data_IF_755063357009
#
_entry.id   IF_755063357009
#
_cell.length_a   1.000
_cell.length_b   1.000
_cell.length_c   1.000
_cell.angle_alpha   90.00
_cell.angle_beta   90.00
_cell.angle_gamma   90.00
#
_symmetry.space_group_name_H-M   'P 1'
#
loop_
_entity.id
_entity.type
_entity.pdbx_description
1 polymer ?
#
# COMPACT_ATOMS: atom_id res chain seq x y z
N UNK A 1 2.25 15.59 33.66
CA UNK A 1 2.19 16.95 32.92
C UNK A 1 0.40 16.63 32.89
N UNK A 2 -0.02 18.36 32.95
CA UNK A 2 -1.69 17.85 32.36
C UNK A 2 -2.19 18.25 30.96
N UNK A 3 -3.29 17.53 31.03
CA UNK A 3 -3.48 17.34 29.14
C UNK A 3 -3.86 18.53 28.72
N UNK A 4 -3.71 18.95 27.84
CA UNK A 4 -3.26 20.04 27.25
C UNK A 4 -4.09 19.77 25.53
N UNK A 5 -5.43 19.61 25.42
CA UNK A 5 -5.75 19.07 24.54
C UNK A 5 -5.79 20.25 23.04
N UNK A 6 -5.15 20.25 21.92
CA UNK A 6 -6.35 21.21 20.39
C UNK A 6 -6.83 20.01 19.75
N UNK A 7 -7.87 20.46 19.33
CA UNK A 7 -8.90 19.93 18.77
C UNK A 7 -9.20 20.49 17.03
N UNK A 8 -9.04 20.06 16.07
CA UNK A 8 -9.21 20.62 15.17
C UNK A 8 -10.12 19.98 14.27
N UNK A 9 -11.06 20.47 13.73
CA UNK A 9 -12.02 20.15 12.64
C UNK A 9 -11.79 20.72 11.45
N UNK A 10 -11.84 19.76 10.30
CA UNK A 10 -11.76 19.84 8.79
C UNK A 10 -12.53 19.97 8.00
N UNK A 11 -13.13 20.68 7.12
CA UNK A 11 -14.39 21.00 6.14
C UNK A 11 -14.13 20.38 5.45
N UNK A 12 -12.66 19.68 4.49
CA UNK A 12 -12.36 18.91 3.58
C UNK A 12 -13.57 19.06 2.24
N UNK A 13 -13.37 20.73 2.40
CA UNK A 13 -14.23 21.59 1.26
C UNK A 13 -15.48 21.34 1.36
N UNK A 14 -16.31 20.82 0.51
CA UNK A 14 -17.76 20.40 0.50
C UNK A 14 -17.62 19.14 1.13
N UNK A 15 -16.81 17.78 1.72
CA UNK A 15 -17.00 16.93 1.90
C UNK A 15 -17.59 16.25 3.21
N UNK A 16 -16.93 16.98 4.06
CA UNK A 16 -17.54 17.29 5.49
C UNK A 16 -18.48 18.47 5.78
N UNK A 17 -17.96 19.23 5.52
CA UNK A 17 -19.04 20.61 5.58
C UNK A 17 -19.79 20.98 5.02
N UNK A 18 -20.24 20.42 3.93
CA UNK A 18 -21.58 19.60 3.06
C UNK A 18 -22.59 19.53 3.99
N UNK A 19 -22.64 18.11 5.06
CA UNK A 19 -22.80 17.16 5.42
C UNK A 19 -23.23 17.07 7.23
N UNK A 20 -21.80 18.04 7.36
CA UNK A 20 -21.90 18.43 9.26
C UNK A 20 -20.83 19.76 9.50
N UNK A 21 -21.87 20.26 10.42
CA UNK A 21 -21.68 21.76 11.01
C UNK A 21 -20.44 21.74 11.50
N UNK A 22 -19.36 22.04 10.96
CA UNK A 22 -17.97 21.85 11.41
C UNK A 22 -17.29 23.07 12.53
N UNK A 23 -18.15 24.26 12.39
CA UNK A 23 -18.12 24.91 13.26
C UNK A 23 -18.93 24.87 14.51
N UNK A 24 -20.06 24.36 14.65
CA UNK A 24 -20.56 23.64 15.84
C UNK A 24 -19.69 22.54 16.56
N UNK A 25 -19.11 21.76 15.71
CA UNK A 25 -18.44 20.68 16.25
C UNK A 25 -17.03 20.93 17.07
N UNK A 26 -16.88 22.27 16.49
CA UNK A 26 -15.37 22.66 16.80
C UNK A 26 -15.87 23.59 18.44
N UNK A 27 -17.12 24.36 18.10
CA UNK A 27 -17.59 25.03 19.51
C UNK A 27 -18.15 23.59 20.50
N UNK A 28 -18.32 22.73 20.18
CA UNK A 28 -19.12 21.67 21.25
C UNK A 28 -17.52 21.20 22.02
N UNK A 29 -16.52 21.23 21.10
CA UNK A 29 -15.09 20.51 21.75
C UNK A 29 -14.68 21.22 22.43
N UNK A 30 -14.49 22.89 22.47
CA UNK A 30 -14.02 23.84 23.15
C UNK A 30 -14.35 23.60 24.24
N UNK A 31 -15.80 23.33 24.96
CA UNK A 31 -16.54 22.92 25.86
C UNK A 31 -16.19 21.48 26.76
N UNK A 32 -15.30 20.66 26.35
CA UNK A 32 -14.94 19.35 26.46
C UNK A 32 -13.76 19.71 27.93
N UNK A 33 -13.32 18.80 28.39
CA UNK A 33 -12.69 18.63 29.93
C UNK A 33 -11.18 18.78 29.01
N UNK A 34 -10.04 19.50 29.45
CA UNK A 34 -8.59 19.29 28.92
C UNK A 34 -8.18 20.07 27.54
N UNK A 35 -9.49 20.17 26.84
CA UNK A 35 -9.68 21.10 25.62
C UNK A 35 -9.36 22.39 25.65
N UNK A 36 -7.82 23.05 25.08
CA UNK A 36 -7.37 24.17 25.15
C UNK A 36 -7.85 24.93 24.11
N UNK A 37 -7.83 24.71 22.81
CA UNK A 37 -7.95 25.51 21.66
C UNK A 37 -9.27 24.43 21.07
N UNK A 38 -10.15 24.97 20.40
CA UNK A 38 -10.87 24.15 18.71
C UNK A 38 -11.05 25.00 17.93
N UNK A 39 -10.53 24.22 16.65
CA UNK A 39 -10.59 24.83 15.72
C UNK A 39 -11.54 24.41 14.59
N UNK A 40 -11.95 25.05 13.66
CA UNK A 40 -12.41 24.49 12.28
C UNK A 40 -11.82 25.16 11.07
N UNK A 41 -11.15 24.29 10.26
CA UNK A 41 -10.49 24.94 8.63
C UNK A 41 -10.89 24.36 7.43
N UNK A 42 -10.55 24.66 6.75
CA UNK A 42 -11.09 24.41 5.22
C UNK A 42 -10.74 22.83 5.06
N UNK A 43 -8.99 22.37 4.96
CA UNK A 43 -8.29 21.64 4.55
C UNK A 43 -6.76 21.55 5.92
N UNK A 44 -7.52 21.03 6.83
CA UNK A 44 -6.43 20.66 7.49
C UNK A 44 -5.43 20.12 7.83
N UNK A 45 -5.58 18.82 6.04
CA UNK A 45 -4.11 18.20 5.78
C UNK A 45 -3.00 19.44 4.60
N UNK A 46 -3.70 20.67 4.51
CA UNK A 46 -3.01 21.60 3.24
C UNK A 46 -1.58 22.44 4.77
N UNK A 47 -0.81 22.72 3.74
CA UNK A 47 0.53 23.24 4.82
C UNK A 47 -0.06 24.59 5.79
N UNK A 48 -0.97 25.28 5.55
CA UNK A 48 -1.52 25.99 6.34
C UNK A 48 -2.52 25.72 7.19
N UNK A 49 -2.76 24.39 6.86
CA UNK A 49 -3.77 23.23 7.89
C UNK A 49 -2.53 23.45 9.18
N UNK A 50 -1.58 22.70 8.86
CA UNK A 50 -0.73 21.93 9.51
C UNK A 50 0.36 22.83 10.53
N UNK A 51 0.36 24.20 9.74
CA UNK A 51 1.00 25.45 10.48
C UNK A 51 0.05 25.89 11.92
N UNK A 52 -1.33 25.94 11.23
CA UNK A 52 -2.15 26.05 12.62
C UNK A 52 -2.27 25.24 13.60
N UNK A 53 -1.49 23.88 13.53
CA UNK A 53 -1.71 22.77 14.47
C UNK A 53 -0.01 23.52 15.44
N UNK A 54 0.76 23.42 14.38
CA UNK A 54 2.25 24.05 14.66
C UNK A 54 2.42 24.55 15.84
N UNK A 55 1.63 26.22 15.14
CA UNK A 55 1.94 27.40 16.17
C UNK A 55 0.88 27.57 17.26
N UNK A 56 -0.51 26.65 17.24
CA UNK A 56 -0.89 26.29 18.36
C UNK A 56 -0.51 25.73 19.67
N UNK A 57 0.31 24.58 19.63
CA UNK A 57 1.27 23.58 19.69
C UNK A 57 2.53 24.55 20.45
N UNK A 58 2.75 25.47 20.10
CA UNK A 58 3.98 26.29 20.78
C UNK A 58 3.21 27.66 21.68
N UNK A 59 2.36 28.20 20.99
CA UNK A 59 2.06 29.12 21.60
C UNK A 59 1.14 28.92 23.01
N UNK A 60 0.33 27.95 22.94
CA UNK A 60 -0.87 27.21 23.82
C UNK A 60 0.15 26.53 24.86
N UNK A 61 0.92 25.80 24.45
CA UNK A 61 1.58 24.77 24.92
C UNK A 61 0.90 23.54 25.12
N UNK A 62 -0.03 22.92 24.10
CA UNK A 62 -0.45 22.42 23.86
C UNK A 62 0.35 20.94 23.76
N UNK A 63 -0.24 19.46 24.80
CA UNK A 63 0.53 18.09 24.77
C UNK A 63 -0.26 16.95 23.98
N UNK A 64 -1.35 17.29 23.55
CA UNK A 64 -2.28 16.61 22.72
C UNK A 64 -3.52 17.47 21.57
N UNK A 65 -3.14 16.01 20.71
CA UNK A 65 -3.71 16.88 19.41
C UNK A 65 -4.90 16.19 18.96
N UNK A 66 -6.23 16.71 18.80
CA UNK A 66 -6.85 16.11 18.10
C UNK A 66 -7.46 16.60 16.81
N UNK A 67 -7.48 15.76 15.43
CA UNK A 67 -8.22 15.90 14.20
C UNK A 67 -8.92 14.95 13.51
N UNK A 68 -10.06 16.09 14.14
CA UNK A 68 -11.79 15.08 13.47
C UNK A 68 -11.26 15.98 11.49
N UNK A 69 -11.32 14.61 11.17
CA UNK A 69 -10.92 14.90 9.56
C UNK A 69 -11.64 13.49 8.89
N UNK A 70 -10.81 13.04 8.06
CA UNK A 70 -10.67 11.87 7.51
C UNK A 70 -10.34 10.77 7.86
N UNK A 71 -10.15 9.33 7.39
CA UNK A 71 -10.04 8.32 7.77
C UNK A 71 -8.18 8.26 8.26
N UNK A 72 -7.43 7.90 9.50
CA UNK A 72 -6.15 7.41 10.08
C UNK A 72 -5.88 7.19 8.90
N UNK A 73 -6.02 5.66 8.32
CA UNK A 73 -4.90 5.45 7.07
C UNK A 73 -5.03 5.70 6.30
N UNK A 74 -5.33 7.76 5.97
CA UNK A 74 -4.85 8.05 5.05
C UNK A 74 -4.27 9.16 5.69
N UNK A 75 -4.22 9.88 6.65
CA UNK A 75 -3.83 11.15 7.24
C UNK A 75 -2.68 11.11 8.70
N UNK A 76 -3.46 9.79 9.22
CA UNK A 76 -2.69 9.58 10.56
C UNK A 76 -1.13 10.09 10.48
N UNK A 77 -0.34 9.58 9.08
CA UNK A 77 1.22 9.71 8.97
C UNK A 77 1.12 11.23 9.30
N UNK A 78 0.92 11.81 8.23
CA UNK A 78 0.71 13.26 8.32
C UNK A 78 0.73 14.30 9.44
N UNK A 79 -0.18 13.59 10.55
CA UNK A 79 -0.46 14.53 11.19
C UNK A 79 0.68 14.25 12.59
N UNK A 80 0.79 13.17 12.66
CA UNK A 80 1.60 12.77 13.66
C UNK A 80 2.99 13.48 13.25
N UNK A 81 3.65 13.26 12.26
CA UNK A 81 4.87 14.41 11.27
C UNK A 81 4.59 15.56 11.80
N UNK A 82 3.59 16.48 11.86
CA UNK A 82 3.33 17.86 11.61
C UNK A 82 3.22 18.41 13.87
N UNK A 83 2.67 17.17 14.33
CA UNK A 83 2.94 17.30 15.96
C UNK A 83 4.88 17.04 16.37
N UNK A 84 5.04 15.58 15.56
CA UNK A 84 6.63 15.69 15.85
C UNK A 84 7.46 17.14 15.55
N UNK A 85 7.28 17.40 14.60
CA UNK A 85 7.75 18.67 13.86
C UNK A 85 7.85 19.70 14.86
N UNK A 86 6.26 20.29 15.42
CA UNK A 86 5.89 20.94 16.59
C UNK A 86 7.09 20.69 17.64
N UNK A 87 7.26 19.51 17.89
CA UNK A 87 8.33 19.15 19.10
C UNK A 87 7.46 18.11 19.92
N UNK A 88 5.76 17.85 19.60
CA UNK A 88 5.01 16.47 20.76
C UNK A 88 5.36 15.20 20.24
N UNK A 89 5.30 14.27 20.98
CA UNK A 89 5.80 13.14 20.58
C UNK A 89 4.44 12.22 19.91
N UNK A 90 4.65 11.73 18.67
CA UNK A 90 3.84 11.19 17.43
C UNK A 90 2.50 10.82 17.85
N UNK A 91 2.40 10.19 18.54
CA UNK A 91 1.74 8.97 19.50
C UNK A 91 0.58 9.61 20.53
N UNK A 92 0.82 10.93 20.48
CA UNK A 92 -0.01 12.11 21.57
C UNK A 92 -0.84 12.50 20.84
N UNK A 93 -1.02 12.15 19.40
CA UNK A 93 -2.27 12.47 18.71
C UNK A 93 -3.50 11.76 18.52
N UNK A 94 -4.64 11.80 18.26
CA UNK A 94 -5.82 11.26 18.17
C UNK A 94 -6.50 11.66 16.76
N UNK A 95 -6.92 10.69 15.76
CA UNK A 95 -7.99 11.19 14.46
C UNK A 95 -9.43 10.45 14.76
N UNK A 96 -10.33 11.63 14.34
CA UNK A 96 -11.39 11.04 14.45
C UNK A 96 -12.34 11.37 13.36
N UNK A 97 -12.51 10.48 12.73
CA UNK A 97 -12.71 10.35 11.10
C UNK A 97 -14.26 10.48 11.32
N UNK A 98 -14.89 11.45 10.79
CA UNK A 98 -16.18 12.23 10.48
C UNK A 98 -15.79 12.40 9.17
N UNK A 99 -15.36 11.84 8.13
CA UNK A 99 -15.72 11.88 6.61
C UNK A 99 -16.31 10.79 5.80
N UNK A 100 -15.13 9.56 6.26
CA UNK A 100 -16.15 8.39 5.94
C UNK A 100 -16.93 7.61 6.69
N UNK A 101 -16.43 7.69 7.91
CA UNK A 101 -17.11 7.32 8.76
C UNK A 101 -18.56 7.66 9.59
N UNK A 102 -18.79 9.65 8.44
CA UNK A 102 -19.94 10.30 9.07
C UNK A 102 -20.50 10.95 7.84
N UNK A 103 -19.86 11.67 7.54
CA UNK A 103 -20.44 13.30 6.32
C UNK A 103 -20.79 12.28 5.00
N UNK A 104 -20.40 11.40 4.80
CA UNK A 104 -20.21 10.40 3.43
C UNK A 104 -21.14 9.31 3.46
N UNK A 105 -21.40 9.38 4.79
CA UNK A 105 -22.71 7.84 4.84
C UNK A 105 -24.05 8.37 5.47
N UNK A 106 -24.35 9.23 5.98
CA UNK A 106 -25.17 9.93 7.10
C UNK A 106 -25.44 11.39 6.21
N UNK A 107 -27.07 10.70 5.48
CA UNK A 107 -27.50 12.34 5.32
C UNK A 107 -27.53 12.77 5.66
N UNK A 108 -29.00 12.97 6.71
CA UNK A 108 -29.23 13.88 7.50
C UNK A 108 -28.25 14.50 8.43
N UNK A 109 -28.50 16.21 7.89
CA UNK A 109 -27.08 17.03 8.78
C UNK A 109 -27.25 16.82 10.32
N UNK A 110 -28.02 17.35 10.88
CA UNK A 110 -28.06 17.36 12.17
C UNK A 110 -27.36 15.78 12.98
N UNK A 111 -28.48 14.86 12.40
CA UNK A 111 -27.51 13.62 12.78
C UNK A 111 -26.22 13.18 12.87
N UNK A 112 -25.68 13.91 11.41
CA UNK A 112 -24.64 13.61 11.03
C UNK A 112 -23.34 14.80 12.49
N UNK A 113 -24.04 16.29 12.07
CA UNK A 113 -23.45 17.03 13.06
C UNK A 113 -23.09 16.11 14.58
N UNK A 114 -24.23 15.60 15.24
CA UNK A 114 -24.70 15.00 16.31
C UNK A 114 -23.54 13.78 16.28
N UNK A 115 -23.69 12.57 15.29
CA UNK A 115 -22.47 11.76 14.98
C UNK A 115 -21.41 12.17 15.33
N UNK A 116 -20.78 13.52 14.96
CA UNK A 116 -19.33 13.94 14.85
C UNK A 116 -18.93 14.50 16.01
N UNK A 117 -19.83 15.23 16.53
CA UNK A 117 -19.52 15.35 18.38
C UNK A 117 -19.15 14.36 19.24
N UNK A 118 -20.02 13.28 19.05
CA UNK A 118 -19.89 12.32 19.88
C UNK A 118 -18.63 11.47 19.58
N UNK A 119 -17.98 11.16 18.16
CA UNK A 119 -16.87 11.14 17.60
C UNK A 119 -15.72 11.92 18.19
N UNK A 120 -15.56 12.92 17.97
CA UNK A 120 -15.29 14.14 18.54
C UNK A 120 -14.99 13.80 19.93
N UNK A 121 -15.70 13.78 21.05
CA UNK A 121 -15.83 13.95 22.30
C UNK A 121 -15.12 12.44 22.80
N UNK A 122 -15.38 11.13 21.77
CA UNK A 122 -14.34 9.87 21.82
C UNK A 122 -13.06 10.13 21.88
N UNK A 123 -12.87 10.94 20.70
CA UNK A 123 -11.71 11.22 20.45
C UNK A 123 -10.19 11.61 21.53
N UNK A 124 -10.80 13.05 21.78
CA UNK A 124 -10.88 13.78 23.59
C UNK A 124 -10.49 13.06 24.64
N UNK A 125 -11.31 11.90 25.23
CA UNK A 125 -11.69 11.42 25.86
C UNK A 125 -10.08 10.24 26.04
N UNK A 126 -10.22 9.76 24.65
CA UNK A 126 -9.06 8.23 24.56
C UNK A 126 -7.76 9.29 24.56
N UNK A 127 -7.15 10.92 23.91
CA UNK A 127 -5.99 11.02 23.53
C UNK A 127 -5.80 11.76 25.32
N UNK A 128 -6.34 11.79 25.93
CA UNK A 128 -6.33 12.55 27.42
C UNK A 128 -5.30 11.23 27.96
N UNK A 129 -5.62 10.13 27.59
CA UNK A 129 -5.12 8.38 28.53
C UNK A 129 -4.06 8.55 27.54
N UNK A 130 -3.47 8.69 25.87
CA UNK A 130 -2.16 8.37 25.50
C UNK A 130 -1.26 8.85 26.40
N UNK A 131 0.04 7.72 25.72
CA UNK A 131 1.47 8.07 27.06
C UNK A 131 2.28 8.32 25.55
N UNK A 132 3.50 8.38 25.51
CA UNK A 132 3.86 9.08 24.82
C UNK A 132 5.07 7.79 24.21
N UNK A 133 5.45 7.27 22.93
CA UNK A 133 6.06 6.14 22.67
C UNK A 133 6.91 6.14 21.63
N UNK A 134 7.86 5.41 21.50
CA UNK A 134 9.36 5.37 21.03
C UNK A 134 9.09 4.61 19.90
N UNK A 135 9.57 4.83 18.62
CA UNK A 135 9.79 4.35 17.39
C UNK A 135 10.82 3.32 17.48
N UNK A 136 10.45 1.90 17.75
CA UNK A 136 11.49 1.08 17.49
C UNK A 136 12.26 0.84 15.67
N UNK A 137 13.64 1.16 16.08
CA UNK A 137 14.67 0.68 14.95
C UNK A 137 14.81 -0.67 14.86
N UNK A 138 14.89 -1.42 13.67
CA UNK A 138 14.83 -2.85 13.64
C UNK A 138 16.10 -2.43 12.10
N UNK A 139 16.95 -3.91 12.21
CA UNK A 139 17.83 -4.16 10.75
C UNK A 139 16.22 -4.69 9.60
N UNK A 140 16.94 -4.16 8.33
CA UNK A 140 16.43 -4.55 7.30
C UNK A 140 17.20 -4.96 5.94
N UNK A 141 16.76 -6.35 5.99
CA UNK A 141 17.24 -7.24 5.35
C UNK A 141 16.95 -6.07 3.39
N UNK A 142 17.99 -5.94 2.61
CA UNK A 142 18.24 -5.33 1.41
C UNK A 142 17.80 -6.53 0.45
N UNK A 143 17.78 -7.29 0.72
CA UNK A 143 17.32 -8.41 -0.24
C UNK A 143 16.13 -8.13 -0.62
N UNK A 144 15.47 -8.20 -2.12
CA UNK A 144 13.89 -7.91 -2.65
C UNK A 144 13.31 -9.35 -3.60
N UNK A 145 12.30 -9.98 -2.83
CA UNK A 145 11.35 -10.50 -3.44
C UNK A 145 10.57 -10.17 -4.15
N UNK A 146 10.60 -10.65 -5.59
CA UNK A 146 9.21 -10.48 -6.61
C UNK A 146 8.53 -11.92 -6.78
N UNK A 147 7.56 -11.66 -6.72
CA UNK A 147 6.23 -12.43 -7.15
C UNK A 147 5.79 -12.44 -8.51
N UNK A 148 6.02 -13.11 -9.45
CA UNK A 148 5.21 -13.34 -10.36
C UNK A 148 6.36 -12.48 -11.70
N UNK A 149 7.00 -13.47 -12.90
CA UNK A 149 7.76 -12.95 -13.82
C UNK A 149 7.16 -12.85 -15.07
N UNK A 150 5.85 -12.04 -15.02
CA UNK A 150 5.45 -11.27 -15.82
C UNK A 150 6.17 -10.05 -16.31
N UNK A 151 5.62 -8.80 -17.04
CA UNK A 151 6.46 -7.92 -17.79
C UNK A 151 6.64 -6.99 -16.37
N UNK A 152 5.87 -6.79 -15.56
CA UNK A 152 5.68 -6.16 -14.62
C UNK A 152 6.81 -6.78 -13.67
N UNK A 153 7.00 -7.92 -13.24
CA UNK A 153 8.10 -8.49 -11.86
C UNK A 153 9.35 -8.07 -13.15
N UNK A 154 9.43 -8.66 -14.01
CA UNK A 154 10.69 -8.51 -15.04
C UNK A 154 11.15 -7.03 -14.90
N UNK A 155 10.40 -6.26 -14.93
CA UNK A 155 10.95 -4.95 -14.80
C UNK A 155 11.20 -4.43 -13.56
N UNK A 156 10.30 -4.69 -12.92
CA UNK A 156 10.92 -4.65 -10.74
C UNK A 156 12.00 -4.91 -10.82
N UNK A 157 12.43 -6.70 -11.31
CA UNK A 157 13.32 -7.09 -10.81
C UNK A 157 14.65 -6.82 -11.78
N UNK A 158 14.94 -6.00 -13.09
CA UNK A 158 15.82 -5.50 -13.62
C UNK A 158 16.27 -3.72 -12.99
N UNK A 159 15.67 -3.10 -12.84
CA UNK A 159 15.80 -2.20 -12.00
C UNK A 159 16.16 -2.11 -10.57
N UNK A 160 15.87 -3.28 -10.16
CA UNK A 160 16.68 -3.29 -8.24
C UNK A 160 17.79 -3.97 -8.64
N UNK A 161 18.03 -4.72 -9.31
CA UNK A 161 19.00 -5.61 -10.14
C UNK A 161 20.33 -4.84 -10.70
N UNK A 162 19.86 -3.76 -11.15
CA UNK A 162 20.54 -2.81 -12.02
C UNK A 162 21.24 -2.35 -11.28
N UNK A 163 20.69 -1.47 -9.97
CA UNK A 163 21.54 -0.69 -9.04
C UNK A 163 21.96 -1.83 -7.80
N UNK A 164 22.30 -3.10 -8.07
CA UNK A 164 23.32 -3.86 -7.55
C UNK A 164 23.06 -4.35 -6.21
N UNK A 165 21.56 -4.77 -6.07
CA UNK A 165 20.76 -5.23 -4.99
C UNK A 165 20.79 -6.40 -5.46
N UNK A 166 19.92 -7.78 -4.37
CA UNK A 166 20.03 -9.14 -4.59
C UNK A 166 18.38 -8.98 -4.46
N UNK A 167 17.83 -9.84 -6.07
CA UNK A 167 16.64 -10.14 -6.16
C UNK A 167 16.36 -11.63 -6.24
N UNK A 168 15.45 -11.78 -5.58
CA UNK A 168 14.63 -13.09 -5.64
C UNK A 168 13.41 -13.19 -6.66
N UNK A 169 13.51 -14.00 -7.58
CA UNK A 169 12.35 -13.60 -8.26
C UNK A 169 11.38 -15.51 -8.38
N UNK A 170 10.28 -15.30 -7.83
CA UNK A 170 9.90 -16.59 -8.28
C UNK A 170 8.36 -16.42 -8.99
N UNK A 171 8.39 -17.35 -10.10
CA UNK A 171 7.71 -17.79 -11.43
C UNK A 171 6.66 -19.02 -10.76
N UNK A 172 5.62 -18.76 -10.89
CA UNK A 172 4.74 -20.48 -10.49
C UNK A 172 4.96 -21.05 -11.97
N UNK A 173 5.04 -20.59 -12.99
CA UNK A 173 4.77 -21.36 -14.36
C UNK A 173 6.41 -21.61 -15.07
N UNK A 174 6.42 -22.92 -15.46
CA UNK A 174 7.80 -23.23 -16.23
C UNK A 174 8.29 -22.28 -16.75
N UNK A 175 8.47 -20.97 -17.11
CA UNK A 175 8.73 -19.59 -17.61
C UNK A 175 8.13 -18.86 -17.58
N UNK A 176 8.84 -17.87 -17.05
CA UNK A 176 8.50 -15.93 -17.54
C UNK A 176 8.01 -15.34 -18.59
N UNK A 177 7.61 -14.53 -18.63
CA UNK A 177 6.60 -13.44 -19.52
C UNK A 177 5.12 -13.54 -19.32
N UNK A 178 4.57 -14.21 -18.73
CA UNK A 178 3.41 -14.06 -18.04
C UNK A 178 2.15 -13.87 -19.42
N UNK A 179 1.04 -12.73 -19.03
CA UNK A 179 0.21 -12.76 -20.56
C UNK A 179 0.53 -12.28 -21.32
N UNK A 180 1.71 -11.39 -21.17
CA UNK A 180 2.31 -10.87 -22.46
C UNK A 180 3.06 -11.53 -23.45
N UNK A 181 3.29 -12.90 -23.14
CA UNK A 181 4.26 -13.35 -24.14
C UNK A 181 3.36 -14.20 -24.80
N UNK A 182 2.03 -14.08 -24.27
CA UNK A 182 0.82 -14.94 -24.92
C UNK A 182 0.06 -14.07 -26.29
N UNK A 183 0.32 -12.52 -26.10
CA UNK A 183 -0.10 -11.90 -27.35
C UNK A 183 0.71 -11.54 -28.88
N UNK A 184 0.25 -11.78 -29.66
CA UNK A 184 1.09 -10.75 -31.30
C UNK A 184 1.62 -10.01 -30.88
N UNK A 185 0.68 -8.50 -30.50
CA UNK A 185 1.15 -7.40 -30.74
C UNK A 185 0.62 -6.38 -29.26
N UNK A 186 1.49 -5.72 -29.60
CA UNK A 186 1.16 -4.32 -28.08
C UNK A 186 0.34 -3.36 -28.65
N UNK A 187 -0.73 -2.60 -28.51
CA UNK A 187 -1.29 -1.13 -28.39
C UNK A 187 -0.09 -0.12 -27.84
N UNK A 188 0.02 1.13 -28.02
CA UNK A 188 -1.12 1.39 -29.30
C UNK A 188 0.30 1.01 -30.21
N UNK A 189 1.32 0.60 -30.26
CA UNK A 189 2.25 0.71 -31.35
C UNK A 189 2.42 -0.39 -32.68
N UNK A 190 1.36 -1.32 -32.35
CA UNK A 190 1.39 -2.63 -32.71
C UNK A 190 2.81 -3.25 -33.00
N UNK A 191 3.44 -3.22 -31.98
CA UNK A 191 5.27 -3.96 -31.97
C UNK A 191 4.50 -5.52 -31.62
N UNK A 192 5.66 -6.64 -31.98
CA UNK A 192 5.38 -7.95 -31.81
C UNK A 192 5.80 -7.69 -30.61
N UNK A 193 4.98 -8.64 -29.70
CA UNK A 193 5.21 -8.91 -28.29
C UNK A 193 6.80 -9.04 -27.89
N UNK A 194 6.84 -10.11 -28.69
CA UNK A 194 7.80 -11.29 -28.09
C UNK A 194 9.12 -10.02 -28.23
N UNK A 195 9.14 -9.26 -29.52
CA UNK A 195 10.07 -8.12 -29.59
C UNK A 195 10.69 -7.72 -28.47
N UNK A 196 9.71 -6.96 -27.81
CA UNK A 196 10.05 -6.11 -26.63
C UNK A 196 9.97 -7.22 -25.40
N UNK A 197 9.75 -8.38 -25.10
CA UNK A 197 9.68 -9.21 -23.93
C UNK A 197 10.89 -10.21 -24.42
N UNK A 198 10.83 -10.55 -25.15
CA UNK A 198 12.04 -11.82 -24.87
C UNK A 198 13.53 -10.97 -24.50
N UNK A 199 14.04 -9.91 -25.14
CA UNK A 199 15.12 -9.55 -24.62
C UNK A 199 14.88 -9.43 -23.04
N UNK A 200 14.01 -8.31 -22.56
CA UNK A 200 13.71 -8.77 -21.18
C UNK A 200 14.11 -9.98 -20.66
N UNK A 201 13.06 -10.70 -21.00
CA UNK A 201 13.04 -12.30 -20.17
C UNK A 201 14.48 -12.60 -20.07
N UNK A 202 15.65 -13.02 -20.99
CA UNK A 202 17.18 -13.49 -21.45
C UNK A 202 18.03 -12.28 -20.66
N UNK A 203 17.68 -11.21 -20.36
CA UNK A 203 18.26 -10.28 -19.44
C UNK A 203 18.14 -10.71 -17.39
N UNK A 204 16.66 -10.96 -17.53
CA UNK A 204 16.25 -11.69 -15.68
C UNK A 204 17.46 -12.72 -15.77
N UNK A 205 16.95 -13.89 -16.60
CA UNK A 205 17.66 -14.82 -16.73
C UNK A 205 19.57 -14.69 -16.74
N UNK A 206 19.82 -13.93 -17.24
CA UNK A 206 21.35 -13.46 -17.07
C UNK A 206 21.73 -12.65 -15.84
N UNK A 207 21.07 -11.75 -15.40
CA UNK A 207 21.34 -11.29 -14.24
C UNK A 207 22.25 -11.82 -13.22
N UNK A 208 23.39 -10.92 -13.02
CA UNK A 208 24.18 -11.75 -11.49
C UNK A 208 23.64 -11.78 -10.26
N UNK A 209 23.00 -10.28 -10.12
CA UNK A 209 21.81 -9.92 -9.23
C UNK A 209 20.48 -10.57 -8.98
N UNK A 210 20.51 -11.20 -9.81
CA UNK A 210 18.74 -11.83 -10.08
C UNK A 210 18.80 -13.48 -10.11
N UNK A 211 18.18 -13.96 -8.80
CA UNK A 211 17.85 -15.36 -8.63
C UNK A 211 16.36 -16.03 -9.13
N UNK A 212 16.66 -16.23 -10.57
CA UNK A 212 14.91 -16.52 -11.05
C UNK A 212 15.08 -18.07 -10.77
N UNK A 213 14.05 -18.31 -9.43
CA UNK A 213 12.95 -19.41 -9.19
C UNK A 213 11.77 -19.54 -10.32
N UNK A 214 11.23 -20.17 -11.37
CA UNK A 214 10.89 -20.57 -12.22
C UNK A 214 10.32 -21.75 -11.51
N UNK A 215 8.77 -22.48 -12.14
CA UNK A 215 8.34 -23.37 -11.81
C UNK A 215 8.40 -23.57 -10.09
N UNK A 216 8.20 -22.49 -9.56
CA UNK A 216 8.39 -22.05 -7.90
C UNK A 216 7.27 -21.29 -7.31
N UNK A 217 6.59 -21.88 -6.01
CA UNK A 217 5.50 -20.91 -5.50
C UNK A 217 6.11 -20.84 -4.43
N UNK A 218 5.38 -19.93 -3.41
CA UNK A 218 5.51 -19.21 -2.08
C UNK A 218 4.45 -19.83 -1.29
N UNK A 219 4.65 -20.35 -0.48
CA UNK A 219 4.06 -21.27 0.21
C UNK A 219 3.63 -21.03 1.55
N UNK A 220 4.65 -20.14 2.33
CA UNK A 220 4.44 -18.82 3.30
C UNK A 220 5.13 -17.78 3.61
N UNK A 221 4.47 -16.88 4.04
CA UNK A 221 5.34 -15.36 4.26
C UNK A 221 5.32 -15.52 5.67
N UNK A 222 6.28 -14.85 6.59
CA UNK A 222 6.17 -14.62 7.73
C UNK A 222 7.36 -13.09 7.97
N UNK A 223 6.66 -12.75 9.33
CA UNK A 223 7.83 -11.26 9.86
C UNK A 223 7.18 -10.24 9.38
N UNK A 224 7.69 -9.04 9.32
CA UNK A 224 7.57 -7.98 8.66
C UNK A 224 8.45 -7.12 7.95
N UNK A 225 7.80 -5.99 7.83
CA UNK A 225 8.31 -4.69 6.84
C UNK A 225 10.38 -4.78 7.15
N UNK A 226 10.87 -4.89 6.46
CA UNK A 226 12.16 -5.32 6.58
C UNK A 226 13.10 -6.42 6.73
N UNK A 227 12.13 -7.74 7.57
CA UNK A 227 12.38 -9.14 8.19
C UNK A 227 11.32 -9.90 7.92
N UNK A 228 11.14 -10.13 6.33
CA UNK A 228 10.69 -11.02 5.93
C UNK A 228 11.06 -12.63 5.96
N UNK A 229 10.67 -13.78 6.43
CA UNK A 229 11.25 -15.17 6.24
C UNK A 229 10.31 -15.74 5.14
N UNK A 230 10.52 -16.08 4.07
CA UNK A 230 9.65 -16.76 3.14
C UNK A 230 9.99 -18.27 2.96
N UNK A 231 8.99 -18.95 2.57
CA UNK A 231 9.20 -20.51 2.28
C UNK A 231 8.59 -20.35 0.59
N UNK A 232 9.38 -21.10 -0.11
CA UNK A 232 9.19 -21.65 -1.37
C UNK A 232 9.88 -22.95 -1.80
N UNK A 233 8.56 -23.03 -2.35
CA UNK A 233 8.29 -24.82 -2.87
C UNK A 233 9.02 -24.64 -4.49
N UNK A 234 9.54 -25.65 -4.90
CA UNK A 234 10.68 -25.47 -6.10
C UNK A 234 9.67 -26.82 -6.48
N UNK A 235 8.90 -26.42 -7.52
CA UNK A 235 8.35 -27.66 -8.11
C UNK A 235 9.44 -28.82 -8.64
N UNK A 236 8.90 -30.03 -9.10
CA UNK A 236 9.46 -31.13 -9.34
C UNK A 236 9.50 -30.83 -10.65
N UNK A 237 10.39 -30.86 -11.53
CA UNK A 237 10.19 -30.93 -13.42
C UNK A 237 10.62 -32.37 -13.88
N UNK A 238 11.04 -32.83 -12.65
CA UNK A 238 11.33 -34.35 -13.46
C UNK A 238 12.61 -34.48 -14.29
N UNK A 239 13.11 -33.05 -14.58
CA UNK A 239 14.35 -33.08 -15.49
C UNK A 239 15.34 -32.27 -14.69
N UNK A 240 16.91 -33.42 -14.80
CA UNK A 240 18.00 -32.77 -14.60
C UNK A 240 18.19 -31.11 -14.99
N UNK A 241 17.68 -30.14 -14.49
CA UNK A 241 18.07 -28.66 -15.10
C UNK A 241 19.32 -28.52 -15.45
N UNK A 242 20.38 -29.01 -14.95
CA UNK A 242 21.89 -28.88 -15.29
C UNK A 242 22.68 -29.62 -16.40
N UNK A 243 21.24 -30.74 -16.59
CA UNK A 243 21.84 -31.30 -18.23
C UNK A 243 21.23 -31.37 -19.34
N UNK A 244 19.86 -30.47 -18.85
CA UNK A 244 19.07 -30.24 -20.14
C UNK A 244 19.45 -28.95 -20.78
N UNK A 245 19.17 -29.30 -22.16
CA UNK A 245 20.19 -28.55 -23.33
C UNK A 245 18.79 -28.00 -24.08
N UNK A 246 17.35 -28.21 -24.03
CA UNK A 246 16.22 -27.47 -24.19
C UNK A 246 16.17 -27.56 -25.74
N UNK A 247 16.41 -28.84 -26.26
CA UNK A 247 16.61 -29.39 -27.37
C UNK A 247 15.61 -29.61 -28.14
N UNK A 248 14.24 -29.70 -26.96
CA UNK A 248 12.91 -30.76 -27.46
C UNK A 248 12.73 -31.98 -28.04
N UNK A 249 13.56 -32.75 -28.34
CA UNK A 249 14.02 -34.34 -28.75
C UNK A 249 13.04 -35.15 -27.91
N UNK A 250 12.70 -34.63 -26.41
CA UNK A 250 11.92 -35.66 -25.41
C UNK A 250 10.41 -35.39 -25.80
N UNK A 251 9.98 -33.98 -26.13
CA UNK A 251 8.86 -33.82 -26.48
C UNK A 251 8.19 -34.52 -27.96
N UNK A 252 9.17 -34.12 -29.08
CA UNK A 252 9.01 -35.11 -30.23
C UNK A 252 8.39 -36.71 -30.41
N UNK A 253 9.11 -37.41 -29.15
CA UNK A 253 9.17 -38.99 -28.87
C UNK A 253 7.79 -39.24 -27.69
N UNK A 254 7.41 -38.06 -27.56
CA UNK A 254 6.64 -38.41 -26.46
C UNK A 254 5.20 -39.01 -26.88
N UNK A 255 4.77 -40.45 -26.58
CA UNK A 255 3.66 -41.15 -26.81
C UNK A 255 2.48 -40.63 -26.31
N UNK A 256 2.48 -39.38 -24.98
CA UNK A 256 0.97 -39.06 -24.77
C UNK A 256 0.82 -38.01 -25.17
N UNK A 257 -0.20 -37.41 -25.91
CA UNK A 257 -0.43 -36.20 -26.70
C UNK A 257 -1.66 -35.35 -25.96
N UNK A 258 -0.86 -34.53 -25.19
CA UNK A 258 -1.36 -33.10 -24.03
C UNK A 258 -1.80 -32.14 -24.97
N UNK A 259 -3.16 -31.69 -24.91
CA UNK A 259 -3.29 -30.28 -25.13
C UNK A 259 -3.50 -29.23 -24.41
N UNK A 260 -2.11 -28.38 -24.50
CA UNK A 260 -1.88 -27.56 -23.73
C UNK A 260 -3.32 -26.51 -23.26
N UNK A 261 -3.54 -26.40 -21.55
CA UNK A 261 -4.93 -25.43 -21.60
C UNK A 261 -4.53 -24.13 -22.15
N UNK A 262 -3.89 -23.58 -22.98
CA UNK A 262 -3.91 -22.44 -23.24
C UNK A 262 -3.70 -22.24 -25.19
N UNK A 263 -4.08 -23.32 -25.50
CA UNK A 263 -4.43 -23.41 -26.91
C UNK A 263 -5.79 -23.50 -27.48
N UNK A 264 -6.51 -23.82 -26.35
CA UNK A 264 -8.50 -23.82 -26.53
C UNK A 264 -9.14 -22.39 -27.11
N UNK A 265 -8.59 -21.33 -27.34
CA UNK A 265 -8.74 -20.50 -27.93
C UNK A 265 -8.33 -19.48 -29.39
N UNK A 266 -7.62 -20.51 -30.37
CA UNK A 266 -7.73 -19.85 -31.48
C UNK A 266 -8.29 -20.80 -32.40
N UNK A 267 -9.34 -20.36 -32.98
CA UNK A 267 -10.04 -21.00 -34.24
C UNK A 267 -9.41 -22.04 -34.88
N UNK A 268 -9.27 -22.91 -34.94
CA UNK A 268 -9.13 -24.44 -36.25
C UNK A 268 -10.70 -24.22 -36.26
N UNK A 269 -10.74 -24.04 -37.25
CA UNK A 269 -12.51 -24.45 -38.19
C UNK A 269 -12.62 -25.87 -39.05
N UNK A 270 -11.64 -26.94 -38.82
CA UNK A 270 -11.94 -28.17 -38.21
C UNK A 270 -13.21 -28.70 -37.46
N UNK A 271 -14.18 -28.52 -37.30
CA UNK A 271 -15.11 -30.03 -36.99
C UNK A 271 -14.97 -31.17 -37.70
N UNK A 272 -14.15 -31.63 -36.78
CA UNK A 272 -14.42 -33.52 -37.27
C UNK A 272 -15.43 -34.17 -36.77
N UNK A 273 -16.14 -34.80 -37.79
CA UNK A 273 -17.48 -35.38 -37.02
C UNK A 273 -17.72 -36.54 -36.41
#
# INVERSE_FOLDING_TARGET
>A
MEPRIGVYVCHCGSNIAGTVDCAEVAQFAQNLDSVVVARAYKFMCSEPGQQLIKDDIKDLGLNRVVVASCSPTMHEPTFRRACQEAGINPYLFEMANIREHCSWVTKDKQMATEKAKALVSAAVRRVYYHQPLETREVPVNPNTLIVGGGIAGIQAALKIADSEHKVYMVEREPSIGGHMSQLDKTFPTLDCSACILTPRMTQVGSHPYIELMTYSEIVEVSGYVGNFTVKIRKKARYIDMDKCTGCGECYKNCPVRYVPQGERRGGDGSRES
#
